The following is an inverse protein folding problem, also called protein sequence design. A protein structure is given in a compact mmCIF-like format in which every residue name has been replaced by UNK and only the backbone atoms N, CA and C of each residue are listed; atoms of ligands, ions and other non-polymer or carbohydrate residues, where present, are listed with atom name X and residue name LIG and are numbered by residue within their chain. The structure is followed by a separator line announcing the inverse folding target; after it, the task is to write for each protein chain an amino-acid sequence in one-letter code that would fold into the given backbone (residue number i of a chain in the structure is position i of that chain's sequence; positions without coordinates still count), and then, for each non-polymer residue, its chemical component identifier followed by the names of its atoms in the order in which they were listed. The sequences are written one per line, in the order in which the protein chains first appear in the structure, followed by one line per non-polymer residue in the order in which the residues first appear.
data_IF_422060094142
#
_entry.id   IF_422060094142
#
_cell.length_a   1.000
_cell.length_b   1.000
_cell.length_c   1.000
_cell.angle_alpha   90.00
_cell.angle_beta   90.00
_cell.angle_gamma   90.00
#
_symmetry.space_group_name_H-M   'P 1'
#
loop_
_entity.id
_entity.type
_entity.pdbx_description
1 polymer ?
#
# COMPACT_ATOMS: atom_id res chain seq x y z
N UNK A 1 0.88 60.17 58.07
CA UNK A 1 1.05 59.13 59.10
C UNK A 1 0.58 57.68 57.82
N UNK A 2 0.62 56.59 56.76
CA UNK A 2 -0.19 55.89 56.30
C UNK A 2 1.07 54.68 56.01
N UNK A 3 0.74 53.58 56.20
CA UNK A 3 1.80 53.01 56.04
C UNK A 3 1.34 52.32 54.59
N UNK A 4 2.46 51.85 53.94
CA UNK A 4 1.75 50.92 52.49
C UNK A 4 2.13 50.23 52.71
N UNK A 5 1.51 48.65 52.32
CA UNK A 5 1.44 47.48 52.47
C UNK A 5 1.84 47.02 51.42
N UNK A 6 3.02 46.38 51.13
CA UNK A 6 3.15 45.90 49.32
C UNK A 6 2.65 44.70 49.57
N UNK A 7 1.85 44.52 49.35
CA UNK A 7 1.96 43.01 48.36
C UNK A 7 2.50 42.17 47.32
N UNK A 8 3.54 40.93 48.10
CA UNK A 8 4.44 40.63 47.08
C UNK A 8 3.38 39.33 46.43
N UNK A 9 3.62 39.40 44.92
CA UNK A 9 2.32 38.40 44.23
C UNK A 9 3.90 37.07 44.11
N UNK A 10 3.25 36.03 44.46
CA UNK A 10 4.42 34.75 44.36
C UNK A 10 3.69 34.06 43.09
N UNK A 11 4.34 34.22 41.69
CA UNK A 11 4.01 33.53 40.92
C UNK A 11 4.45 32.19 40.81
N UNK A 12 3.77 31.08 41.24
CA UNK A 12 4.28 29.93 41.13
C UNK A 12 3.88 29.08 39.68
N UNK A 13 5.14 28.91 39.49
CA UNK A 13 5.83 28.19 37.69
C UNK A 13 5.14 26.67 38.11
N UNK A 14 3.99 26.17 38.07
CA UNK A 14 3.64 24.94 37.79
C UNK A 14 4.36 24.30 36.60
N UNK A 15 5.82 23.69 36.42
CA UNK A 15 6.30 22.64 35.93
C UNK A 15 5.27 21.36 35.43
N UNK A 16 4.49 21.59 35.04
CA UNK A 16 3.95 20.19 33.91
C UNK A 16 5.27 19.27 33.57
N UNK A 17 5.93 18.61 34.04
CA UNK A 17 6.42 17.40 33.50
C UNK A 17 5.71 16.66 32.83
N UNK A 18 5.43 16.77 31.60
CA UNK A 18 4.74 15.60 30.62
C UNK A 18 5.36 15.03 29.68
N UNK A 19 5.77 13.58 30.62
CA UNK A 19 6.51 12.50 30.15
C UNK A 19 6.27 12.62 28.81
N UNK A 20 7.01 13.22 28.03
CA UNK A 20 7.41 12.79 26.02
C UNK A 20 7.49 11.21 26.21
N UNK A 21 6.72 10.60 25.94
CA UNK A 21 6.96 8.56 25.76
C UNK A 21 8.13 9.13 24.58
N UNK A 22 9.03 8.69 24.64
CA UNK A 22 9.98 8.77 23.28
C UNK A 22 9.43 7.81 22.43
N UNK A 23 9.10 8.01 21.63
CA UNK A 23 8.58 7.44 20.68
C UNK A 23 9.98 6.78 20.09
N UNK A 24 10.36 5.44 19.94
CA UNK A 24 11.69 4.68 19.55
C UNK A 24 11.55 4.83 17.91
N UNK A 25 12.28 5.09 17.34
CA UNK A 25 11.87 5.08 15.92
C UNK A 25 12.21 3.34 15.44
N UNK A 26 11.29 3.21 15.07
CA UNK A 26 11.11 1.55 14.43
C UNK A 26 12.71 1.27 14.12
N UNK A 27 13.32 0.14 14.54
CA UNK A 27 14.48 -0.11 14.07
C UNK A 27 14.20 -0.57 12.63
N UNK A 28 15.13 0.38 11.93
CA UNK A 28 15.59 0.06 10.32
C UNK A 28 15.68 -1.32 10.21
N UNK A 29 15.07 -2.27 9.99
CA UNK A 29 15.77 -3.62 9.88
C UNK A 29 16.88 -3.12 8.82
N UNK A 30 17.96 -3.18 8.83
CA UNK A 30 18.58 -3.76 7.49
C UNK A 30 18.90 -5.14 7.04
N UNK A 31 17.93 -5.65 7.35
CA UNK A 31 17.43 -6.56 6.79
C UNK A 31 18.53 -7.22 5.86
N UNK A 32 19.26 -8.03 5.80
CA UNK A 32 19.62 -8.41 4.34
C UNK A 32 18.70 -8.63 3.29
N UNK A 33 18.77 -8.23 2.13
CA UNK A 33 17.91 -8.33 1.10
C UNK A 33 17.67 -10.01 0.52
N UNK A 34 16.85 -10.88 1.41
CA UNK A 34 16.67 -11.87 1.10
C UNK A 34 15.92 -12.07 0.17
N UNK A 35 16.63 -12.71 -1.04
CA UNK A 35 16.18 -12.69 -2.29
C UNK A 35 15.12 -14.07 -2.39
N UNK A 36 14.14 -13.41 -2.67
CA UNK A 36 12.89 -14.83 -2.56
C UNK A 36 12.47 -14.93 -4.53
N UNK A 37 12.73 -16.22 -4.24
CA UNK A 37 12.00 -16.45 -5.80
C UNK A 37 10.95 -16.71 -5.65
N UNK A 38 9.99 -16.40 -4.77
CA UNK A 38 8.50 -16.95 -4.98
C UNK A 38 7.92 -16.15 -3.24
N UNK A 39 6.46 -15.93 -3.79
CA UNK A 39 5.57 -14.74 -2.91
C UNK A 39 5.04 -16.18 -1.55
N UNK A 40 5.00 -16.02 -0.73
CA UNK A 40 5.18 -16.62 0.73
C UNK A 40 3.32 -16.40 0.21
N UNK A 41 2.45 -17.44 0.67
CA UNK A 41 0.90 -17.93 0.00
C UNK A 41 0.37 -17.30 1.13
N UNK A 42 -0.67 -17.37 1.49
CA UNK A 42 -1.51 -16.69 2.23
C UNK A 42 -2.33 -18.04 3.13
N UNK A 43 -2.62 -18.66 2.25
CA UNK A 43 -3.10 -20.39 2.42
C UNK A 43 -2.42 -20.90 3.35
N UNK A 44 -1.47 -20.98 3.52
CA UNK A 44 -0.36 -21.93 4.25
C UNK A 44 -0.26 -21.04 5.64
N UNK A 45 -0.74 -19.87 5.94
CA UNK A 45 -0.28 -19.14 6.98
C UNK A 45 -1.17 -19.45 8.10
N UNK A 46 -1.29 -19.49 9.65
CA UNK A 46 -2.10 -20.26 10.56
C UNK A 46 -3.31 -18.73 10.58
N UNK A 47 -4.54 -18.87 10.95
CA UNK A 47 -5.46 -18.18 11.20
C UNK A 47 -5.55 -17.41 12.07
N UNK A 48 -5.29 -16.11 12.16
CA UNK A 48 -5.29 -15.18 13.62
C UNK A 48 -4.11 -14.40 13.18
N UNK A 49 -2.80 -14.92 12.48
CA UNK A 49 -1.98 -14.21 11.81
C UNK A 49 -2.05 -12.84 11.30
N UNK A 50 -1.34 -11.89 11.13
CA UNK A 50 -1.17 -10.87 10.56
C UNK A 50 -1.14 -11.31 8.97
N UNK A 51 0.09 -12.16 8.25
CA UNK A 51 0.61 -12.29 7.47
C UNK A 51 1.38 -13.12 7.04
N UNK A 52 1.67 -14.26 6.25
CA UNK A 52 2.89 -14.49 6.42
C UNK A 52 4.25 -14.10 6.81
N UNK A 53 5.71 -14.60 7.03
CA UNK A 53 6.51 -14.25 7.96
C UNK A 53 7.26 -12.85 6.70
N UNK A 54 7.62 -13.18 5.61
CA UNK A 54 8.02 -12.85 4.45
C UNK A 54 7.85 -11.34 4.23
N UNK A 55 5.47 -11.35 4.54
CA UNK A 55 5.07 -9.61 4.43
C UNK A 55 5.31 -8.84 5.69
N UNK A 56 5.75 -7.89 5.07
CA UNK A 56 5.71 -6.74 6.04
C UNK A 56 4.73 -5.69 5.76
N UNK A 57 4.45 -4.45 6.97
CA UNK A 57 3.81 -3.54 6.85
C UNK A 57 3.92 -2.60 5.71
N UNK A 58 3.42 -2.08 5.18
CA UNK A 58 3.56 -0.57 4.26
C UNK A 58 2.95 0.10 4.55
N UNK A 59 3.66 1.15 5.48
CA UNK A 59 3.24 2.21 6.01
C UNK A 59 3.31 3.35 5.25
N UNK A 60 2.08 4.10 4.41
CA UNK A 60 2.08 5.29 3.60
C UNK A 60 2.71 6.21 4.52
N UNK A 61 2.03 6.70 5.63
CA UNK A 61 2.55 7.88 6.37
C UNK A 61 2.19 7.62 7.66
N UNK A 62 2.92 7.95 8.42
CA UNK A 62 2.75 7.80 10.40
C UNK A 62 1.83 8.53 10.72
N UNK A 63 0.84 9.42 9.85
CA UNK A 63 -0.53 10.21 9.80
C UNK A 63 -1.76 9.52 10.12
N UNK A 64 -1.41 8.55 8.88
CA UNK A 64 -3.00 7.92 8.23
C UNK A 64 -3.05 6.74 9.19
N UNK A 65 -4.34 6.22 9.57
CA UNK A 65 -5.27 4.76 10.69
C UNK A 65 -4.41 4.18 9.54
N UNK A 66 -4.48 2.66 10.20
CA UNK A 66 -3.65 1.42 9.51
C UNK A 66 -5.11 0.93 9.35
N UNK A 67 -5.30 0.12 7.55
CA UNK A 67 -6.01 -0.54 7.63
C UNK A 67 -5.65 -2.29 8.74
N UNK A 68 -6.75 -2.56 9.13
CA UNK A 68 -5.80 -4.13 9.70
C UNK A 68 -5.67 -5.58 8.47
N UNK A 69 -5.12 -5.93 8.90
CA UNK A 69 -4.97 -7.13 8.13
C UNK A 69 -5.21 -8.48 8.60
N UNK A 70 -5.32 -9.54 8.33
CA UNK A 70 -5.40 -10.90 9.38
C UNK A 70 -5.81 -11.89 8.37
N UNK A 71 -4.93 -13.28 8.67
CA UNK A 71 -5.61 -14.83 7.74
C UNK A 71 -6.38 -15.11 8.46
N UNK A 72 -7.60 -15.16 7.91
CA UNK A 72 -9.08 -15.69 8.50
C UNK A 72 -8.78 -16.50 7.62
N UNK A 73 -10.21 -18.19 8.12
CA UNK A 73 -11.48 -19.00 7.05
C UNK A 73 -11.88 -18.29 6.49
N UNK A 74 -12.15 -18.29 5.53
CA UNK A 74 -13.00 -17.66 4.73
C UNK A 74 -13.62 -18.93 3.62
N UNK A 75 -14.74 -19.21 3.58
CA UNK A 75 -15.28 -20.28 2.77
C UNK A 75 -14.75 -21.52 2.44
N UNK A 76 -13.99 -21.65 3.88
CA UNK A 76 -13.20 -23.19 3.87
C UNK A 76 -11.74 -23.35 3.29
N UNK A 77 -11.61 -21.66 3.30
CA UNK A 77 -9.99 -21.45 2.54
C UNK A 77 -9.44 -20.17 3.45
N UNK A 78 -7.96 -20.50 3.72
CA UNK A 78 -7.37 -19.69 4.57
C UNK A 78 -7.12 -18.79 3.74
N UNK A 79 -7.64 -16.98 3.58
CA UNK A 79 -6.99 -16.30 3.13
C UNK A 79 -6.71 -14.57 3.97
N UNK A 80 -6.29 -13.56 3.01
CA UNK A 80 -6.07 -12.37 4.07
C UNK A 80 -6.91 -11.66 3.83
N UNK A 81 -7.48 -11.47 4.93
CA UNK A 81 -8.90 -10.26 4.99
C UNK A 81 -7.90 -8.73 5.28
N UNK A 82 -8.54 -7.87 4.52
CA UNK A 82 -8.09 -6.53 5.14
C UNK A 82 -9.74 -5.73 5.32
N UNK A 83 -9.13 -5.28 6.18
CA UNK A 83 -10.30 -4.29 7.26
C UNK A 83 -10.03 -2.51 7.19
N UNK A 84 -10.32 -1.98 6.02
CA UNK A 84 -10.06 -0.58 6.22
C UNK A 84 -11.63 0.48 6.74
N UNK A 85 -10.70 1.17 7.87
CA UNK A 85 -11.77 2.14 8.17
C UNK A 85 -11.32 3.81 8.33
N UNK A 86 -11.58 4.32 7.09
CA UNK A 86 -10.66 5.72 7.00
C UNK A 86 -9.10 5.75 7.26
N UNK A 87 -9.35 4.65 6.90
CA UNK A 87 -7.45 3.96 6.88
C UNK A 87 -6.73 3.89 5.15
N UNK A 88 -5.31 3.80 5.42
CA UNK A 88 -4.62 3.52 4.39
C UNK A 88 -3.71 3.02 4.54
N UNK A 89 -2.71 1.83 4.57
CA UNK A 89 -1.98 0.81 4.13
C UNK A 89 -1.81 -0.19 3.58
N UNK A 90 -0.63 -1.11 3.33
CA UNK A 90 -0.42 -2.54 3.05
C UNK A 90 0.15 -3.29 3.55
N UNK A 91 0.49 -4.34 2.83
CA UNK A 91 1.16 -5.46 3.14
C UNK A 91 2.33 -5.70 1.75
N UNK A 92 3.52 -5.47 2.07
CA UNK A 92 4.02 -5.87 0.74
C UNK A 92 5.41 -6.69 1.13
N UNK A 93 5.42 -7.83 0.31
CA UNK A 93 6.65 -9.28 0.36
C UNK A 93 7.95 -8.50 -0.93
N UNK A 94 9.48 -8.18 -0.25
CA UNK A 94 10.49 -7.69 -0.94
C UNK A 94 10.30 -9.22 -1.99
N UNK A 95 11.19 -8.94 -2.79
CA UNK A 95 11.31 -9.84 -4.20
C UNK A 95 12.58 -9.49 -4.73
N UNK A 96 13.14 -10.26 -5.99
CA UNK A 96 14.21 -10.22 -6.52
C UNK A 96 14.27 -11.12 -7.55
N UNK A 97 13.18 -10.71 -8.67
CA UNK A 97 12.52 -11.16 -9.57
C UNK A 97 12.64 -10.11 -10.94
N UNK A 98 13.28 -11.57 -11.84
CA UNK A 98 13.57 -11.02 -13.12
C UNK A 98 12.05 -10.90 -13.89
N UNK A 99 11.36 -9.72 -14.73
CA UNK A 99 10.44 -10.25 -15.06
C UNK A 99 10.02 -10.49 -16.77
N UNK A 100 11.41 -10.88 -16.95
CA UNK A 100 11.67 -11.89 -18.43
C UNK A 100 11.68 -13.08 -18.43
N UNK A 101 11.94 -13.65 -17.01
CA UNK A 101 11.86 -14.86 -16.52
C UNK A 101 10.56 -15.49 -15.81
N UNK A 102 9.84 -14.48 -15.10
CA UNK A 102 8.45 -14.41 -14.55
C UNK A 102 7.79 -13.62 -14.85
N UNK A 103 7.36 -13.83 -15.75
CA UNK A 103 6.74 -12.11 -16.73
C UNK A 103 5.02 -12.25 -15.89
N UNK A 104 4.29 -13.79 -15.62
CA UNK A 104 3.48 -13.30 -15.03
C UNK A 104 2.45 -13.95 -14.10
N UNK A 105 1.72 -12.52 -13.31
CA UNK A 105 1.38 -12.03 -12.13
C UNK A 105 0.36 -12.78 -12.22
N UNK A 106 0.10 -13.48 -11.51
CA UNK A 106 -1.34 -14.27 -10.78
C UNK A 106 -2.00 -14.06 -9.45
N UNK A 107 -3.03 -13.52 -9.26
CA UNK A 107 -3.94 -13.35 -7.53
C UNK A 107 -5.03 -13.60 -7.86
N UNK A 108 -6.40 -13.59 -6.78
CA UNK A 108 -7.56 -13.71 -6.67
C UNK A 108 -7.56 -12.86 -5.79
N UNK A 109 -9.12 -12.00 -5.70
CA UNK A 109 -9.63 -11.32 -4.85
C UNK A 109 -11.37 -11.57 -4.73
N UNK A 110 -11.72 -11.10 -3.42
CA UNK A 110 -13.12 -10.52 -2.92
C UNK A 110 -13.59 -9.50 -2.75
N UNK A 111 -14.48 -8.87 -3.25
CA UNK A 111 -14.73 -7.93 -2.91
C UNK A 111 -16.47 -7.44 -2.60
N UNK A 112 -16.60 -7.42 -1.29
CA UNK A 112 -18.00 -7.65 -0.93
C UNK A 112 -18.61 -6.41 -1.51
N UNK A 113 -18.07 -5.23 -1.48
CA UNK A 113 -19.11 -4.15 -1.67
C UNK A 113 -18.20 -2.96 -2.16
N UNK A 114 -18.81 -1.83 -3.12
CA UNK A 114 -18.06 -0.75 -3.30
C UNK A 114 -17.96 0.24 -2.72
N UNK A 115 -16.92 1.39 -2.58
CA UNK A 115 -17.02 2.36 -1.43
C UNK A 115 -17.24 3.12 -2.38
N UNK A 116 -18.39 3.90 -1.51
CA UNK A 116 -19.41 4.99 -1.95
C UNK A 116 -18.46 6.00 -2.29
N UNK A 117 -18.35 7.05 -3.56
CA UNK A 117 -17.50 8.08 -3.48
C UNK A 117 -16.35 7.41 -3.91
N UNK A 118 -15.88 6.37 -3.95
CA UNK A 118 -14.51 6.57 -4.85
C UNK A 118 -14.80 6.51 -6.06
N UNK A 119 -13.41 7.41 -6.74
CA UNK A 119 -13.08 7.27 -7.84
C UNK A 119 -11.57 7.58 -8.12
N UNK A 120 -10.79 6.79 -8.65
CA UNK A 120 -9.19 6.59 -8.53
C UNK A 120 -9.03 7.76 -9.57
N UNK A 121 -9.31 8.25 -10.35
CA UNK A 121 -8.77 9.57 -11.09
C UNK A 121 -9.41 10.87 -10.57
N UNK A 122 -9.56 10.97 -8.85
CA UNK A 122 -9.56 12.32 -8.49
C UNK A 122 -9.11 11.99 -7.04
N UNK A 123 -8.06 13.18 -6.90
CA UNK A 123 -7.34 13.43 -5.59
C UNK A 123 -7.97 13.09 -4.09
N UNK A 124 -9.30 13.35 -4.42
CA UNK A 124 -10.10 13.14 -2.97
C UNK A 124 -11.30 12.05 -3.11
N UNK A 125 -11.18 11.36 -3.93
CA UNK A 125 -12.08 10.22 -4.11
C UNK A 125 -11.26 8.81 -4.47
N UNK A 126 -9.58 8.77 -4.41
CA UNK A 126 -8.65 7.60 -4.54
C UNK A 126 -8.45 6.75 -3.23
N UNK A 127 -9.36 5.84 -3.36
CA UNK A 127 -9.74 4.88 -2.63
C UNK A 127 -10.29 3.51 -3.33
N UNK A 128 -9.56 2.50 -3.11
CA UNK A 128 -9.80 1.15 -4.05
C UNK A 128 -10.18 -0.01 -2.42
N UNK A 129 -11.21 -0.85 -2.67
CA UNK A 129 -11.20 -1.65 -1.93
C UNK A 129 -10.18 -3.06 -1.76
N UNK A 130 -9.74 -2.94 -3.36
CA UNK A 130 -8.84 -3.69 -3.69
C UNK A 130 -7.17 -3.32 -4.29
N UNK A 131 -6.21 -3.22 -4.14
CA UNK A 131 -4.93 -3.14 -5.16
C UNK A 131 -4.03 -4.19 -5.12
N UNK A 132 -3.69 -4.83 -5.59
CA UNK A 132 -2.22 -5.30 -6.45
C UNK A 132 -1.39 -4.75 -7.17
N UNK A 133 -0.09 -4.74 -5.70
CA UNK A 133 0.92 -3.57 -6.16
C UNK A 133 2.60 -4.34 -7.07
N UNK A 134 3.13 -4.01 -8.25
CA UNK A 134 4.48 -4.50 -8.25
C UNK A 134 4.75 -3.26 -8.32
N UNK A 135 6.22 -3.46 -7.67
CA UNK A 135 6.95 -2.03 -7.49
C UNK A 135 8.26 -2.98 -8.65
N UNK A 136 8.87 -1.82 -9.10
CA UNK A 136 10.17 -2.22 -10.18
C UNK A 136 11.28 -1.01 -9.74
N UNK A 137 12.40 -1.73 -9.47
CA UNK A 137 13.83 -1.26 -9.58
C UNK A 137 14.18 -1.12 -10.97
N UNK A 138 14.99 0.22 -11.03
CA UNK A 138 15.82 1.21 -12.58
C UNK A 138 16.01 2.27 -12.50
N UNK A 139 16.86 2.88 -13.22
CA UNK A 139 17.62 3.77 -13.11
C UNK A 139 17.09 5.27 -12.69
N UNK A 140 17.36 5.52 -11.39
CA UNK A 140 16.63 6.33 -10.80
C UNK A 140 16.96 7.92 -11.03
N UNK A 141 18.28 7.68 -11.69
CA UNK A 141 19.07 9.36 -12.43
C UNK A 141 18.19 10.04 -13.65
N UNK A 142 17.25 8.72 -14.28
CA UNK A 142 16.09 9.04 -15.37
C UNK A 142 14.59 9.47 -14.30
N UNK A 143 14.82 10.35 -13.34
CA UNK A 143 13.36 10.79 -12.62
C UNK A 143 13.39 12.19 -12.75
N UNK A 144 12.29 13.24 -12.94
CA UNK A 144 12.38 14.46 -13.34
C UNK A 144 12.51 15.14 -12.05
N UNK A 145 12.20 16.11 -11.86
CA UNK A 145 12.78 17.18 -10.89
C UNK A 145 11.52 16.60 -9.44
N UNK A 146 10.17 16.65 -10.56
CA UNK A 146 8.93 15.84 -9.13
C UNK A 146 8.91 15.12 -8.72
N UNK A 147 9.13 14.11 -9.22
CA UNK A 147 9.44 12.11 -8.98
C UNK A 147 10.67 12.25 -8.21
N UNK A 148 11.73 12.98 -8.57
CA UNK A 148 13.19 13.43 -7.30
C UNK A 148 12.64 14.23 -5.89
N UNK A 149 12.03 14.76 -5.97
CA UNK A 149 11.45 15.62 -4.96
C UNK A 149 10.15 14.84 -4.11
N UNK A 150 9.64 13.96 -4.80
CA UNK A 150 8.59 12.98 -4.01
C UNK A 150 9.19 11.84 -3.64
N UNK A 151 10.71 11.04 -4.03
CA UNK A 151 11.13 10.17 -3.40
C UNK A 151 12.15 10.79 -2.13
N UNK A 152 12.37 11.82 -2.52
CA UNK A 152 13.05 12.26 -1.09
C UNK A 152 12.16 12.43 0.44
N UNK A 153 10.94 12.89 -0.05
CA UNK A 153 9.45 12.92 0.54
C UNK A 153 9.19 11.28 1.08
N UNK A 154 8.91 10.42 0.64
CA UNK A 154 8.87 9.28 0.75
C UNK A 154 9.77 8.77 1.50
N UNK A 155 11.26 8.78 1.16
CA UNK A 155 12.23 8.41 2.15
C UNK A 155 12.24 9.11 3.67
N UNK A 156 12.44 10.36 3.87
CA UNK A 156 11.94 11.04 4.60
C UNK A 156 10.90 10.94 5.87
N UNK A 157 9.67 10.26 4.86
CA UNK A 157 8.59 9.88 5.79
C UNK A 157 8.07 8.60 5.85
N UNK A 158 8.47 7.39 5.48
CA UNK A 158 7.84 6.53 5.36
C UNK A 158 9.12 5.23 5.16
N UNK A 159 10.96 6.18 5.74
CA UNK A 159 11.59 5.63 5.71
C UNK A 159 12.46 4.25 4.38
N UNK A 160 11.65 4.36 3.91
CA UNK A 160 11.81 3.40 2.51
C UNK A 160 11.85 4.14 1.08
N UNK A 161 13.08 3.89 0.58
CA UNK A 161 13.16 4.49 -1.08
C UNK A 161 11.94 4.19 -2.04
N UNK A 162 11.81 4.98 -2.57
CA UNK A 162 10.67 4.94 -3.21
C UNK A 162 11.38 3.82 -4.82
N UNK A 163 10.53 3.54 -5.36
CA UNK A 163 10.01 2.73 -6.73
C UNK A 163 11.03 3.47 -7.70
N UNK A 164 11.37 2.88 -8.86
CA UNK A 164 11.39 3.33 -9.96
C UNK A 164 9.96 3.62 -10.26
N UNK A 165 9.37 2.35 -10.88
CA UNK A 165 7.86 2.73 -11.01
C UNK A 165 7.22 1.76 -10.32
N UNK A 166 5.65 1.95 -10.29
CA UNK A 166 4.77 1.21 -9.96
C UNK A 166 3.64 0.75 -10.64
N UNK A 167 2.93 -0.62 -10.53
CA UNK A 167 2.30 -0.81 -11.54
C UNK A 167 0.91 -1.64 -10.25
N UNK A 168 -0.37 -0.86 -10.52
CA UNK A 168 -1.66 -1.56 -9.30
C UNK A 168 -2.38 -1.76 -10.06
N UNK A 169 -3.16 -3.04 -10.12
CA UNK A 169 -4.30 -3.18 -10.51
C UNK A 169 -5.06 -3.07 -9.78
N UNK A 170 -6.45 -2.70 -10.16
CA UNK A 170 -7.03 -1.99 -9.05
C UNK A 170 -8.65 -2.43 -9.46
N UNK A 171 -9.32 -2.70 -8.68
CA UNK A 171 -10.67 -2.69 -8.83
C UNK A 171 -11.74 -1.18 -8.79
N UNK A 172 -12.04 -0.77 -9.76
CA UNK A 172 -12.50 0.92 -9.39
C UNK A 172 -14.36 0.80 -9.79
N UNK A 173 -15.01 1.78 -9.54
CA UNK A 173 -16.17 1.68 -9.47
C UNK A 173 -17.08 2.16 -10.84
N UNK A 174 -16.55 3.01 -11.59
CA UNK A 174 -17.31 3.47 -12.88
C UNK A 174 -15.81 2.97 -14.15
N UNK A 175 -15.28 3.80 -13.90
CA UNK A 175 -13.90 3.00 -15.26
C UNK A 175 -13.97 1.56 -15.69
N UNK A 176 -13.99 1.69 -17.21
CA UNK A 176 -14.01 0.34 -17.38
C UNK A 176 -12.75 -0.62 -17.00
N UNK A 177 -12.97 -1.92 -17.23
CA UNK A 177 -11.18 -2.73 -17.37
C UNK A 177 -10.49 -2.25 -18.32
N UNK A 178 -9.05 -2.20 -18.00
CA UNK A 178 -7.94 -1.84 -19.64
C UNK A 178 -7.55 0.00 -18.87
N UNK A 179 -8.37 0.64 -18.45
CA UNK A 179 -8.44 2.34 -17.87
C UNK A 179 -6.97 2.13 -17.21
N UNK A 180 -6.49 3.30 -18.05
CA UNK A 180 -5.03 3.26 -17.10
C UNK A 180 -5.59 4.88 -16.26
N UNK A 181 -5.04 5.17 -14.82
CA UNK A 181 -5.18 5.90 -14.33
C UNK A 181 -3.69 6.38 -13.90
N UNK A 182 -3.62 7.94 -14.08
CA UNK A 182 -2.43 8.36 -13.76
C UNK A 182 -1.92 8.56 -12.20
N UNK A 183 -1.35 8.24 -11.55
CA UNK A 183 -0.90 8.72 -9.73
C UNK A 183 -1.31 10.35 -10.13
N UNK A 184 -1.82 10.71 -8.96
CA UNK A 184 -1.85 12.38 -9.20
C UNK A 184 -0.57 12.90 -8.51
N UNK A 185 0.90 12.56 -7.99
CA UNK A 185 1.80 13.19 -8.03
C UNK A 185 3.61 12.90 -8.45
N UNK A 186 3.30 11.34 -9.28
CA UNK A 186 4.33 11.04 -9.92
C UNK A 186 4.00 10.41 -11.53
N UNK A 187 4.93 10.28 -12.50
CA UNK A 187 4.35 9.98 -13.27
C UNK A 187 5.18 8.28 -13.54
N UNK A 188 5.50 7.86 -12.17
CA UNK A 188 6.75 6.68 -12.05
C UNK A 188 5.31 5.53 -11.26
N UNK A 189 4.08 6.07 -10.80
CA UNK A 189 3.18 5.07 -10.94
C UNK A 189 1.86 5.33 -11.80
N UNK A 190 0.97 4.18 -11.88
CA UNK A 190 0.26 3.92 -12.84
C UNK A 190 -1.04 3.11 -12.19
N UNK A 191 -2.04 3.44 -12.58
CA UNK A 191 -3.06 1.99 -11.99
C UNK A 191 -3.82 1.51 -13.41
N UNK A 192 -4.04 0.07 -13.37
CA UNK A 192 -4.49 -0.17 -14.37
C UNK A 192 -6.10 -0.80 -14.01
N UNK A 193 -6.72 -0.17 -14.26
CA UNK A 193 -8.21 -1.18 -13.97
C UNK A 193 -8.38 -2.19 -14.23
N UNK A 194 -8.98 -3.32 -13.71
CA UNK A 194 -8.94 -5.16 -13.77
C UNK A 194 -10.05 -5.42 -13.61
N UNK A 195 -10.95 -4.65 -12.60
CA UNK A 195 -12.47 -5.34 -12.48
C UNK A 195 -12.94 -3.84 -12.32
N UNK A 196 -14.76 -3.80 -12.36
CA UNK A 196 -15.03 -2.45 -12.24
C UNK A 196 -16.00 -2.81 -12.25
N UNK A 197 -17.54 -1.69 -11.22
CA UNK A 197 -18.58 -1.74 -10.83
C UNK A 197 -18.71 -3.16 -9.90
N UNK A 198 -20.25 -2.84 -9.75
CA UNK A 198 -21.17 -3.49 -9.37
C UNK A 198 -21.53 -5.66 -9.23
N UNK A 199 -21.03 -5.73 -10.54
CA UNK A 199 -21.46 -7.10 -11.58
C UNK A 199 -21.24 -8.15 -10.98
N UNK A 200 -19.34 -8.01 -10.12
CA UNK A 200 -19.29 -9.02 -9.66
C UNK A 200 -18.34 -9.18 -8.26
N UNK A 201 -19.64 -8.58 -7.53
CA UNK A 201 -19.51 -7.83 -6.07
C UNK A 201 -19.76 -9.17 -5.38
N UNK A 202 -19.00 -9.86 -4.53
CA UNK A 202 -19.21 -10.82 -3.40
C UNK A 202 -18.59 -12.32 -4.09
N UNK A 203 -18.07 -12.58 -5.59
CA UNK A 203 -17.59 -13.53 -5.93
C UNK A 203 -15.98 -13.64 -5.92
N UNK A 204 -15.30 -14.53 -5.92
CA UNK A 204 -13.98 -14.69 -6.07
C UNK A 204 -13.62 -14.55 -7.54
N UNK A 205 -12.98 -13.61 -7.91
CA UNK A 205 -12.13 -12.70 -9.07
C UNK A 205 -10.42 -13.45 -9.52
N UNK A 206 -10.31 -14.44 -10.50
CA UNK A 206 -8.97 -14.82 -10.76
C UNK A 206 -8.56 -13.90 -11.70
N UNK A 207 -6.98 -13.25 -11.74
CA UNK A 207 -6.63 -12.72 -12.31
C UNK A 207 -5.26 -13.60 -13.17
N UNK A 208 -5.34 -12.69 -14.10
CA UNK A 208 -3.25 -13.33 -14.77
C UNK A 208 -2.96 -12.20 -15.58
N UNK A 209 -1.55 -11.46 -15.39
CA UNK A 209 -1.55 -10.06 -15.78
C UNK A 209 0.17 -10.53 -16.22
N UNK A 210 0.25 -10.01 -17.93
CA UNK A 210 2.03 -9.76 -17.80
C UNK A 210 2.27 -8.40 -17.63
N UNK A 211 3.04 -8.74 -16.78
CA UNK A 211 3.71 -7.16 -15.65
C UNK A 211 5.05 -6.76 -16.90
N UNK A 212 5.78 -7.80 -17.46
CA UNK A 212 6.57 -7.17 -18.54
C UNK A 212 5.87 -6.52 -19.49
N UNK A 213 5.01 -7.05 -20.00
CA UNK A 213 4.17 -6.01 -20.89
C UNK A 213 3.06 -5.11 -20.95
N UNK A 214 2.71 -5.33 -19.68
CA UNK A 214 2.12 -4.15 -18.70
C UNK A 214 2.98 -3.18 -18.32
N UNK A 215 3.85 -3.15 -17.76
CA UNK A 215 5.46 -1.99 -18.01
C UNK A 215 5.75 -1.38 -19.28
N UNK A 216 6.07 -2.48 -20.05
CA UNK A 216 6.74 -1.87 -21.61
C UNK A 216 5.49 -0.84 -21.77
N UNK A 217 4.40 -1.22 -22.37
CA UNK A 217 3.00 -0.03 -22.57
C UNK A 217 2.64 1.05 -21.47
N UNK A 218 2.87 0.71 -20.50
CA UNK A 218 2.62 2.02 -19.68
C UNK A 218 4.23 3.06 -19.48
N UNK A 219 5.32 2.46 -19.56
CA UNK A 219 6.31 3.14 -18.73
C UNK A 219 6.93 3.52 -20.91
N UNK A 220 6.98 2.53 -21.64
CA UNK A 220 7.53 2.96 -22.73
C UNK A 220 9.08 2.19 -22.69
N UNK A 221 9.50 1.66 -21.68
CA UNK A 221 10.99 1.09 -21.77
C UNK A 221 10.87 -0.18 -21.07
N UNK A 222 11.79 -1.24 -21.16
CA UNK A 222 12.20 -2.33 -20.34
C UNK A 222 12.00 -2.12 -19.13
N UNK A 223 11.20 -2.84 -18.33
CA UNK A 223 11.55 -3.44 -16.53
C UNK A 223 12.86 -3.34 -16.24
N UNK A 224 12.43 -2.70 -14.89
CA UNK A 224 14.19 -2.99 -14.41
C UNK A 224 13.75 -4.48 -13.29
N UNK A 225 14.14 -5.36 -12.32
CA UNK A 225 13.77 -6.31 -11.46
C UNK A 225 12.69 -5.72 -10.91
N UNK A 226 11.90 -6.56 -10.46
CA UNK A 226 10.23 -6.48 -9.30
C UNK A 226 11.09 -6.74 -7.96
N UNK A 227 11.10 -5.48 -7.13
CA UNK A 227 11.30 -5.14 -5.61
C UNK A 227 10.56 -5.76 -5.01
N UNK A 228 9.38 -5.64 -5.25
CA UNK A 228 8.30 -6.06 -4.04
C UNK A 228 7.34 -6.31 -4.98
N UNK A 229 6.20 -7.27 -4.11
CA UNK A 229 4.88 -7.35 -4.33
C UNK A 229 4.11 -6.61 -3.58
N UNK A 230 2.69 -6.15 -3.65
CA UNK A 230 2.16 -5.60 -2.14
C UNK A 230 0.13 -6.12 -2.76
N UNK A 231 -0.07 -5.83 -1.56
CA UNK A 231 -1.58 -5.75 -1.05
C UNK A 231 -1.94 -4.16 -0.39
N UNK A 232 -2.99 -3.57 -0.85
CA UNK A 232 -3.13 -2.59 0.24
C UNK A 232 -5.25 -2.22 -0.16
N UNK A 233 -5.75 -1.97 0.74
CA UNK A 233 -7.31 -1.69 0.63
C UNK A 233 -6.91 -0.20 1.46
N UNK A 234 -7.46 0.53 0.90
CA UNK A 234 -7.78 1.99 1.46
C UNK A 234 -9.45 2.34 1.36
N UNK A 235 -9.97 3.80 2.31
CA UNK A 235 -10.96 4.33 2.48
C UNK A 235 -10.82 5.43 3.26
N UNK A 236 -9.66 6.35 3.17
CA UNK A 236 -9.46 7.29 4.09
C UNK A 236 -9.90 8.65 2.84
N UNK A 237 -9.17 8.69 1.88
CA UNK A 237 -10.26 9.65 0.88
C UNK A 237 -11.49 9.93 0.69
N UNK A 238 -12.19 9.37 0.78
CA UNK A 238 -13.96 8.97 1.53
C UNK A 238 -14.12 9.20 2.25
N UNK A 239 -13.26 8.62 3.44
CA UNK A 239 -13.79 8.82 4.62
C UNK A 239 -14.77 7.52 4.90
N UNK A 240 -14.18 6.45 4.75
CA UNK A 240 -15.38 5.28 4.65
C UNK A 240 -15.06 4.19 5.69
N UNK A 241 -15.73 2.99 5.42
CA UNK A 241 -15.59 1.61 5.72
C UNK A 241 -15.34 0.71 5.00
N UNK A 242 -14.45 -0.19 4.25
CA UNK A 242 -14.68 -1.35 3.56
C UNK A 242 -13.52 -2.70 3.50
N UNK A 243 -14.10 -3.52 3.60
CA UNK A 243 -13.57 -4.60 3.61
C UNK A 243 -13.31 -5.42 2.47
N UNK A 244 -12.08 -6.33 2.31
CA UNK A 244 -11.90 -7.25 1.14
C UNK A 244 -10.91 -8.88 1.24
N UNK A 245 -10.92 -9.56 0.76
CA UNK A 245 -9.81 -10.90 0.56
C UNK A 245 -9.15 -10.80 -0.41
N UNK A 246 -7.96 -11.53 0.14
CA UNK A 246 -7.02 -11.88 -1.23
C UNK A 246 -7.12 -13.22 -1.18
N UNK A 247 -6.68 -13.62 -2.17
CA UNK A 247 -5.90 -15.21 -1.86
C UNK A 247 -4.77 -14.99 -2.61
N UNK A 248 -3.93 -15.92 -2.55
CA UNK A 248 -2.35 -16.24 -2.80
C UNK A 248 -1.95 -15.65 -3.61
N UNK A 249 -0.90 -15.03 -4.46
CA UNK A 249 -0.42 -13.72 -4.90
C UNK A 249 0.76 -15.03 -5.88
N UNK A 250 1.33 -14.98 -6.76
CA UNK A 250 2.28 -15.63 -7.65
C UNK A 250 3.08 -15.16 -8.54
N UNK A 251 4.28 -15.63 -8.82
CA UNK A 251 4.51 -14.98 -10.24
C UNK A 251 4.96 -16.40 -10.89
N UNK A 252 5.18 -16.30 -12.28
CA UNK A 252 4.82 -17.92 -12.88
C UNK A 252 5.96 -17.37 -14.38
N UNK A 253 6.44 -18.34 -14.73
CA UNK A 253 7.13 -18.40 -16.92
C UNK A 253 5.71 -18.46 -17.44
N UNK A 254 4.80 -19.44 -16.97
CA UNK A 254 3.88 -19.54 -17.72
C UNK A 254 2.59 -19.06 -17.63
#
# INVERSE_FOLDING_TARGET
MRLMLRSAIILGLLLATGCAQRMTPYPLQSGSQAAFASVQPFSLTPVGEVAPPAWEPWILSRFLARTRYQIVDHEGERVLEADANVSASGLLQPLTLTPSEYPYLHWRWKVPKLIPGADNASRTGDDSPVRVIVAFDGDKSKFDFEDSALAHTVKLFSGREMPYATIQYIWENKLPPETVIDHAKTSRAKMVVVESGPQRLGQWISFQRNVKQDFERLFGELPGPIMFVGVMTDSNATETHTSAYYGDIRFSRE
#
